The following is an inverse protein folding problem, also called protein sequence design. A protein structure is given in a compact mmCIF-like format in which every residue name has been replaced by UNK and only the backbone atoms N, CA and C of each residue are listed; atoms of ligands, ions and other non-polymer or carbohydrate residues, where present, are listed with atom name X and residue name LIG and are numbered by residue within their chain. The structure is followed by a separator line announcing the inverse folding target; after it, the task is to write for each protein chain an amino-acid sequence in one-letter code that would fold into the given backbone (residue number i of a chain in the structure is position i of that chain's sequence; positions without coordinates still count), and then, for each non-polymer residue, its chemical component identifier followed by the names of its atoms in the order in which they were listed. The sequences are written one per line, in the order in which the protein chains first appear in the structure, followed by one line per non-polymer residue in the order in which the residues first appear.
data_IF_589862887474
#
_entry.id   IF_589862887474
#
_cell.length_a   1.000
_cell.length_b   1.000
_cell.length_c   1.000
_cell.angle_alpha   90.00
_cell.angle_beta   90.00
_cell.angle_gamma   90.00
#
_symmetry.space_group_name_H-M   'P 1'
#
loop_
_entity.id
_entity.type
_entity.pdbx_description
1 polymer ?
#
# COMPACT_ATOMS: atom_id res chain seq x y z
N UNK A 1 13.87 11.49 -20.20
CA UNK A 1 14.23 12.97 -19.82
C UNK A 1 15.09 13.40 -19.51
N UNK A 2 15.98 14.36 -18.81
CA UNK A 2 16.81 14.83 -18.34
C UNK A 2 16.59 16.84 -17.75
N UNK A 3 17.36 16.78 -16.60
CA UNK A 3 16.71 17.83 -15.65
C UNK A 3 15.90 17.63 -14.28
N UNK A 4 15.30 18.64 -13.98
CA UNK A 4 14.42 18.32 -12.30
C UNK A 4 13.05 18.14 -13.16
N UNK A 5 12.56 17.75 -12.69
CA UNK A 5 10.62 17.20 -12.58
C UNK A 5 10.39 17.87 -11.26
N UNK A 6 9.22 18.99 -11.73
CA UNK A 6 8.39 19.80 -10.49
C UNK A 6 7.55 18.10 -10.13
N UNK A 7 6.56 18.26 -9.26
CA UNK A 7 5.55 18.14 -8.49
C UNK A 7 5.02 17.11 -9.10
N UNK A 8 4.40 15.86 -8.76
CA UNK A 8 3.14 14.96 -9.32
C UNK A 8 3.85 14.47 -10.77
N UNK A 9 5.57 14.11 -10.72
CA UNK A 9 5.69 13.70 -11.61
C UNK A 9 5.32 12.39 -11.99
N UNK A 10 5.36 11.90 -13.54
CA UNK A 10 4.34 10.77 -13.53
C UNK A 10 3.43 10.51 -12.30
N UNK A 11 2.50 11.64 -12.39
CA UNK A 11 1.06 10.56 -11.57
C UNK A 11 0.07 9.93 -12.98
N UNK A 12 -0.23 9.06 -11.91
CA UNK A 12 -1.34 8.21 -13.04
C UNK A 12 -1.29 7.71 -14.08
N UNK A 13 0.23 7.03 -14.19
CA UNK A 13 0.88 6.77 -15.72
C UNK A 13 0.15 5.63 -15.92
N UNK A 14 -0.40 5.31 -16.97
CA UNK A 14 -1.16 4.43 -17.81
C UNK A 14 -0.08 3.28 -17.68
N UNK A 15 -0.23 1.88 -18.26
CA UNK A 15 0.50 1.08 -18.32
C UNK A 15 0.60 0.96 -20.11
N UNK A 16 1.90 0.34 -19.95
CA UNK A 16 2.43 0.66 -21.68
C UNK A 16 3.59 1.71 -21.76
N UNK A 17 3.28 2.51 -20.69
CA UNK A 17 3.97 3.79 -20.42
C UNK A 17 5.34 3.54 -19.54
N UNK A 18 6.65 4.47 -20.80
CA UNK A 18 7.75 4.12 -19.91
C UNK A 18 8.45 5.41 -19.20
N UNK A 19 8.66 6.12 -18.32
CA UNK A 19 9.39 6.87 -18.62
C UNK A 19 11.07 7.08 -17.57
N UNK A 20 11.90 7.54 -18.62
CA UNK A 20 13.45 7.47 -17.39
C UNK A 20 13.53 8.81 -17.59
N UNK A 21 13.84 9.00 -15.95
CA UNK A 21 14.49 10.99 -16.11
C UNK A 21 16.11 10.40 -15.02
N UNK A 22 17.02 11.14 -15.92
CA UNK A 22 18.20 11.77 -15.25
C UNK A 22 18.57 12.78 -14.76
N UNK A 23 18.47 13.01 -13.48
CA UNK A 23 18.47 14.31 -12.80
C UNK A 23 17.55 13.71 -11.38
N UNK A 24 16.66 14.70 -11.28
CA UNK A 24 15.88 14.64 -9.58
C UNK A 24 14.23 15.32 -9.77
N UNK A 25 13.62 14.86 -8.96
CA UNK A 25 12.24 15.06 -8.71
C UNK A 25 11.51 15.32 -7.54
N UNK A 26 10.51 16.45 -7.85
CA UNK A 26 10.29 16.95 -6.20
C UNK A 26 8.75 16.51 -5.80
N UNK A 27 7.64 16.51 -4.86
CA UNK A 27 7.14 15.47 -4.19
C UNK A 27 6.23 14.92 -5.41
N UNK A 28 5.42 13.73 -4.54
CA UNK A 28 4.31 12.93 -5.40
C UNK A 28 4.82 12.29 -6.53
N UNK A 29 6.46 11.88 -6.83
CA UNK A 29 6.56 11.36 -8.09
C UNK A 29 5.75 10.11 -7.82
N UNK A 30 4.65 9.49 -9.19
CA UNK A 30 4.16 8.36 -9.36
C UNK A 30 2.80 8.13 -8.58
N UNK A 31 2.33 9.59 -8.23
CA UNK A 31 0.95 9.26 -7.40
C UNK A 31 0.02 8.76 -8.17
N UNK A 32 -0.65 7.63 -7.51
CA UNK A 32 -2.12 6.71 -8.12
C UNK A 32 -1.60 6.19 -9.17
N UNK A 33 -0.27 5.65 -9.51
CA UNK A 33 0.58 5.30 -10.42
C UNK A 33 -0.30 3.74 -10.83
N UNK A 34 -0.85 3.44 -12.03
CA UNK A 34 -2.01 2.83 -12.89
C UNK A 34 -1.05 1.87 -14.02
N UNK A 35 -0.17 1.22 -13.10
CA UNK A 35 0.36 -0.03 -14.30
C UNK A 35 1.57 0.92 -15.37
N UNK A 36 2.17 2.09 -14.91
CA UNK A 36 3.26 2.38 -16.08
C UNK A 36 4.22 2.02 -15.30
N UNK A 37 5.89 2.29 -16.08
CA UNK A 37 7.05 2.31 -15.61
C UNK A 37 7.65 3.54 -14.94
N UNK A 38 8.32 3.68 -13.90
CA UNK A 38 9.26 5.18 -13.55
C UNK A 38 10.16 4.57 -13.51
N UNK A 39 11.77 5.00 -13.77
CA UNK A 39 13.09 4.91 -13.40
C UNK A 39 13.63 6.55 -13.08
N UNK A 40 14.41 6.95 -12.39
CA UNK A 40 14.96 7.85 -11.59
C UNK A 40 16.08 7.74 -10.86
N UNK A 41 17.15 8.42 -12.04
CA UNK A 41 19.03 8.40 -11.57
C UNK A 41 19.31 9.50 -11.68
N UNK A 42 20.40 9.58 -10.81
CA UNK A 42 21.23 11.19 -10.96
C UNK A 42 21.48 11.37 -12.03
N UNK A 43 21.84 13.02 -12.34
CA UNK A 43 22.23 13.28 -13.39
C UNK A 43 23.84 12.59 -13.60
N UNK A 44 23.44 11.94 -15.07
CA UNK A 44 25.31 11.71 -15.07
C UNK A 44 26.42 12.19 -14.95
N UNK A 45 26.74 13.45 -15.23
CA UNK A 45 27.24 14.58 -14.50
C UNK A 45 27.95 14.02 -13.10
N UNK A 46 27.09 13.89 -12.56
CA UNK A 46 27.19 13.64 -10.91
C UNK A 46 28.28 12.12 -10.27
N UNK A 47 27.52 11.21 -11.55
CA UNK A 47 27.95 10.13 -11.35
C UNK A 47 29.88 9.41 -11.63
N UNK A 48 30.45 10.14 -10.36
CA UNK A 48 31.49 10.21 -10.24
C UNK A 48 32.06 8.70 -9.00
N UNK A 49 33.28 8.51 -9.00
CA UNK A 49 33.97 7.57 -8.38
C UNK A 49 33.35 8.16 -6.49
N UNK A 50 33.27 9.09 -6.21
CA UNK A 50 33.00 9.49 -4.88
C UNK A 50 31.79 10.13 -4.77
N UNK A 51 30.62 9.30 -5.73
CA UNK A 51 29.13 9.93 -5.16
C UNK A 51 28.20 8.38 -5.20
N UNK A 52 28.00 8.89 -4.09
CA UNK A 52 27.26 7.45 -3.02
C UNK A 52 25.72 8.01 -3.31
N UNK A 53 24.85 7.68 -4.04
CA UNK A 53 23.37 7.61 -4.49
C UNK A 53 22.34 7.54 -3.40
N UNK A 54 22.87 6.54 -2.89
CA UNK A 54 22.48 5.70 -1.64
C UNK A 54 22.68 7.28 -0.09
N UNK A 55 23.11 8.31 -0.39
CA UNK A 55 23.23 8.91 0.50
C UNK A 55 22.50 10.62 0.11
N UNK A 56 22.04 10.56 -0.73
CA UNK A 56 21.65 11.62 -1.59
C UNK A 56 20.03 11.77 -1.71
N UNK A 57 19.00 12.73 -1.36
CA UNK A 57 17.59 12.57 -1.86
C UNK A 57 17.51 13.13 -3.18
N UNK A 58 16.79 11.84 -4.18
CA UNK A 58 16.65 11.91 -5.24
C UNK A 58 15.26 12.71 -5.69
N UNK A 59 14.21 12.30 -4.89
CA UNK A 59 12.65 12.41 -5.14
C UNK A 59 12.05 12.89 -3.64
N UNK A 60 11.11 13.97 -4.16
CA UNK A 60 10.57 14.42 -2.77
C UNK A 60 9.39 13.75 -1.91
N UNK A 61 8.64 14.42 -1.20
CA UNK A 61 7.50 13.59 -0.11
C UNK A 61 6.38 12.66 -0.93
N UNK A 62 6.06 11.62 -0.43
CA UNK A 62 4.40 11.32 -0.58
C UNK A 62 5.11 10.57 -2.03
N UNK A 63 5.79 10.19 -2.17
CA UNK A 63 6.09 9.28 -3.91
C UNK A 63 5.39 8.23 -3.48
N UNK A 64 4.75 7.72 -4.57
CA UNK A 64 3.59 6.42 -5.06
C UNK A 64 2.69 6.95 -4.38
N UNK A 65 1.83 7.60 -3.70
CA UNK A 65 0.95 7.80 -2.92
C UNK A 65 -0.58 7.21 -3.69
N UNK A 66 -0.69 6.08 -2.73
CA UNK A 66 -2.31 5.63 -2.90
C UNK A 66 -1.96 4.54 -4.38
N UNK A 67 -0.89 3.76 -4.91
CA UNK A 67 -0.41 3.22 -5.81
C UNK A 67 -1.19 2.29 -6.24
N UNK A 68 -1.63 1.39 -7.19
CA UNK A 68 -2.59 0.27 -7.36
C UNK A 68 -2.45 -0.61 -8.71
N UNK A 69 -0.70 -0.25 -9.45
CA UNK A 69 -0.05 -1.32 -10.02
C UNK A 69 1.18 -0.34 -10.83
N UNK A 70 2.15 -1.64 -11.27
CA UNK A 70 3.00 -0.32 -12.26
C UNK A 70 4.75 -0.71 -11.27
N UNK A 71 5.82 -0.19 -11.93
CA UNK A 71 6.93 -0.39 -11.36
C UNK A 71 7.95 0.97 -11.38
N UNK A 72 8.37 1.19 -10.34
CA UNK A 72 9.36 2.49 -9.77
C UNK A 72 10.19 1.94 -9.61
N UNK A 73 11.93 2.59 -10.05
CA UNK A 73 13.18 2.42 -9.54
C UNK A 73 13.80 3.93 -9.42
N UNK A 74 14.16 3.77 -8.08
CA UNK A 74 14.79 5.28 -7.56
C UNK A 74 16.31 4.70 -7.18
N UNK A 75 17.08 5.46 -7.95
CA UNK A 75 18.76 5.35 -7.53
C UNK A 75 18.95 6.72 -7.22
N UNK A 76 18.77 6.34 -5.52
CA UNK A 76 18.71 7.31 -4.34
C UNK A 76 18.15 7.25 -3.40
N UNK A 77 18.08 8.14 -2.62
CA UNK A 77 16.94 8.56 -1.40
C UNK A 77 15.62 8.78 -1.77
N UNK A 78 14.31 8.44 -1.21
CA UNK A 78 13.09 9.29 -1.05
C UNK A 78 12.93 10.05 0.25
N UNK A 79 12.28 10.95 0.06
CA UNK A 79 12.21 11.75 1.09
C UNK A 79 10.72 10.97 2.17
N UNK A 80 10.34 11.73 2.99
CA UNK A 80 9.63 11.51 3.78
C UNK A 80 7.81 10.52 3.06
N UNK A 81 7.08 9.81 3.59
CA UNK A 81 5.95 9.46 3.24
C UNK A 81 6.08 8.81 2.01
N UNK A 82 7.13 7.94 2.06
CA UNK A 82 7.53 6.79 0.67
C UNK A 82 6.67 5.95 0.47
N UNK A 83 5.99 5.81 -0.39
CA UNK A 83 4.78 4.87 -0.90
C UNK A 83 4.02 4.10 0.26
N UNK A 84 3.22 5.75 0.87
CA UNK A 84 2.19 5.94 1.48
C UNK A 84 0.84 5.32 0.72
N UNK A 85 -0.09 4.40 1.60
CA UNK A 85 -0.93 4.22 1.12
C UNK A 85 -0.94 3.42 -0.19
N UNK A 86 0.79 2.96 -0.98
CA UNK A 86 0.66 1.57 -1.44
C UNK A 86 -0.23 0.47 -1.48
N UNK A 87 -0.98 -0.04 -2.75
CA UNK A 87 -1.80 -0.75 -3.20
C UNK A 87 -1.39 -1.88 -4.01
N UNK A 88 -0.50 -1.70 -4.32
CA UNK A 88 -0.39 -2.69 -5.85
C UNK A 88 1.32 -2.57 -6.77
N UNK A 89 1.65 -1.59 -6.00
CA UNK A 89 3.11 -1.14 -7.07
C UNK A 89 4.41 -1.83 -6.58
N UNK A 90 4.97 -2.33 -7.25
CA UNK A 90 6.75 -2.48 -7.12
C UNK A 90 7.65 -1.42 -7.24
N UNK A 91 8.63 -1.65 -6.43
CA UNK A 91 9.09 -0.44 -6.21
C UNK A 91 10.62 -0.75 -5.10
N UNK A 92 11.80 -0.09 -6.09
CA UNK A 92 12.61 -0.43 -5.44
C UNK A 92 13.90 0.84 -5.79
N UNK A 93 14.16 1.72 -4.00
CA UNK A 93 14.84 2.60 -4.12
C UNK A 93 16.34 2.40 -3.00
N UNK A 94 17.13 3.07 -2.53
CA UNK A 94 18.27 2.70 -2.33
C UNK A 94 18.05 3.93 -0.74
N UNK A 95 16.95 4.15 -0.51
CA UNK A 95 16.78 4.42 0.92
C UNK A 95 15.33 5.23 0.74
N UNK A 96 14.72 5.66 1.76
CA UNK A 96 13.74 6.70 2.46
C UNK A 96 13.47 7.28 3.94
N UNK A 97 13.12 8.22 3.66
CA UNK A 97 12.97 9.10 5.25
C UNK A 97 11.76 8.74 5.76
N UNK A 98 11.25 9.25 6.60
CA UNK A 98 10.29 9.16 7.94
C UNK A 98 9.64 8.81 7.21
N UNK A 99 8.10 7.69 7.77
CA UNK A 99 7.05 7.30 7.58
C UNK A 99 6.85 6.61 6.44
N UNK A 100 8.17 5.51 5.81
CA UNK A 100 7.93 5.04 4.81
C UNK A 100 6.85 4.06 5.11
N UNK A 101 6.06 3.18 4.13
CA UNK A 101 4.88 2.40 3.60
C UNK A 101 3.84 2.61 4.99
N UNK A 102 3.82 3.90 5.33
CA UNK A 102 2.98 4.08 5.82
C UNK A 102 1.10 3.46 5.37
N UNK A 103 0.24 2.82 6.31
CA UNK A 103 -0.91 2.44 5.59
C UNK A 103 -0.99 1.93 3.93
N UNK A 104 0.61 0.87 3.89
CA UNK A 104 0.53 0.23 3.08
C UNK A 104 -0.27 -1.08 3.07
N UNK A 105 -1.14 -1.03 1.77
CA UNK A 105 -2.64 -2.33 2.04
C UNK A 105 -2.24 -3.51 0.68
N UNK A 106 -1.24 -3.30 0.19
CA UNK A 106 -0.57 -3.97 -1.36
C UNK A 106 0.67 -3.38 -1.72
N UNK A 107 1.12 -4.51 -2.57
CA UNK A 107 2.51 -4.22 -3.99
C UNK A 107 4.01 -4.59 -2.80
N UNK A 108 5.14 -4.38 -3.37
CA UNK A 108 6.13 -4.72 -2.96
C UNK A 108 7.25 -3.76 -2.78
N UNK A 109 7.49 -3.21 -1.80
CA UNK A 109 8.82 -2.36 -1.79
C UNK A 109 10.16 -2.89 -1.49
N UNK A 110 11.27 -2.39 -2.00
CA UNK A 110 12.50 -2.72 -1.91
C UNK A 110 13.03 -1.72 -1.35
N UNK A 111 14.09 -1.89 -0.09
CA UNK A 111 15.00 -0.29 -0.14
C UNK A 111 16.35 -1.12 -0.05
N UNK A 112 17.49 -0.39 -0.53
CA UNK A 112 19.07 -0.86 -0.71
C UNK A 112 19.65 -0.30 0.34
N UNK A 113 18.96 0.47 1.07
CA UNK A 113 19.40 1.41 2.26
C UNK A 113 18.77 1.93 3.20
N UNK A 114 19.22 2.69 3.83
CA UNK A 114 18.34 3.02 5.46
C UNK A 114 17.05 3.69 5.00
N UNK A 115 15.90 3.39 6.34
CA UNK A 115 14.59 3.91 6.34
C UNK A 115 14.89 4.99 7.40
N UNK A 116 14.04 5.78 7.17
CA UNK A 116 13.34 6.60 8.56
C UNK A 116 12.52 6.33 9.74
N UNK A 117 12.55 6.75 10.76
CA UNK A 117 11.57 6.34 11.28
C UNK A 117 9.74 5.76 11.32
N UNK A 118 9.47 5.55 12.45
CA UNK A 118 8.21 4.90 12.03
C UNK A 118 7.70 4.39 10.71
N UNK A 119 8.53 3.81 10.24
CA UNK A 119 8.03 3.03 9.00
C UNK A 119 7.25 1.47 9.15
N UNK A 120 6.56 1.54 8.28
CA UNK A 120 5.37 0.52 7.99
C UNK A 120 3.89 0.94 9.06
N UNK A 121 4.11 2.18 9.62
CA UNK A 121 3.27 2.30 10.60
C UNK A 121 1.47 2.23 9.57
N UNK A 122 0.49 1.11 10.14
CA UNK A 122 -0.80 1.08 9.84
C UNK A 122 -0.52 0.44 8.59
N UNK A 123 0.31 -0.75 8.36
CA UNK A 123 0.96 -1.15 7.24
C UNK A 123 -0.17 -2.61 7.47
N UNK A 124 -0.80 -3.07 6.61
CA UNK A 124 -2.37 -4.03 6.69
C UNK A 124 -2.13 -4.94 5.84
N UNK A 125 -1.18 -4.28 4.36
CA UNK A 125 -1.21 -5.58 3.12
C UNK A 125 0.73 -5.55 2.59
N UNK A 126 0.69 -5.96 1.83
CA UNK A 126 1.49 -6.43 0.48
C UNK A 126 3.29 -6.64 1.80
N UNK A 127 4.13 -6.72 1.15
CA UNK A 127 5.43 -6.57 1.62
C UNK A 127 6.45 -5.99 1.57
N UNK A 128 7.79 -5.57 2.65
CA UNK A 128 8.57 -4.73 2.48
C UNK A 128 9.65 -5.30 2.66
N UNK A 129 10.98 -5.18 1.77
CA UNK A 129 11.88 -5.44 2.21
C UNK A 129 13.46 -4.46 2.18
N UNK A 130 14.32 -4.58 3.58
CA UNK A 130 14.70 -3.46 3.95
C UNK A 130 16.12 -4.02 4.07
N UNK A 131 17.48 -3.68 3.15
CA UNK A 131 18.38 -3.80 4.22
C UNK A 131 19.17 -3.03 4.73
N UNK A 132 19.31 -3.72 5.93
CA UNK A 132 19.50 -3.37 7.61
C UNK A 132 21.39 -4.22 7.71
N UNK A 133 22.29 -3.45 7.10
CA UNK A 133 23.84 -3.65 7.35
C UNK A 133 24.11 -3.09 8.40
N UNK A 134 23.65 -2.44 9.08
CA UNK A 134 23.80 -1.56 10.36
C UNK A 134 23.19 -1.97 11.83
N UNK A 135 21.89 -3.29 11.05
CA UNK A 135 21.03 -3.73 12.29
C UNK A 135 20.33 -3.00 12.97
N UNK A 136 20.05 -1.42 12.77
CA UNK A 136 19.30 -0.34 13.50
C UNK A 136 18.01 -0.43 12.59
N UNK A 137 17.27 -0.99 11.58
CA UNK A 137 15.81 -1.12 11.08
C UNK A 137 14.59 -0.86 12.11
N UNK A 138 15.08 -2.28 12.63
CA UNK A 138 13.74 -2.75 13.93
C UNK A 138 13.95 -1.80 14.96
N UNK A 139 14.68 -0.66 15.69
CA UNK A 139 14.20 0.31 16.21
C UNK A 139 13.81 1.75 15.29
N UNK A 140 13.47 1.44 14.00
CA UNK A 140 12.75 2.09 13.15
C UNK A 140 11.40 1.75 12.73
N UNK A 141 11.23 0.79 13.20
CA UNK A 141 10.11 0.31 12.30
C UNK A 141 8.24 0.23 13.41
N UNK A 142 8.03 0.47 12.94
CA UNK A 142 6.56 0.49 13.94
C UNK A 142 5.95 -0.88 14.63
N UNK A 143 5.92 -1.65 15.10
CA UNK A 143 5.75 -2.92 15.00
C UNK A 143 4.31 -3.83 15.54
N UNK A 144 3.34 -2.12 15.77
CA UNK A 144 2.65 -2.29 15.81
C UNK A 144 1.50 -3.14 15.13
N UNK A 145 1.62 -3.25 13.71
CA UNK A 145 0.74 -4.17 12.69
C UNK A 145 1.73 -4.73 12.17
N UNK A 146 2.81 -4.64 11.84
CA UNK A 146 3.85 -5.87 11.37
C UNK A 146 4.75 -6.75 12.09
N UNK A 147 4.97 -7.90 12.07
CA UNK A 147 6.43 -8.64 12.14
C UNK A 147 7.81 -8.54 11.35
N UNK A 148 8.99 -8.64 12.04
CA UNK A 148 9.70 -8.82 10.91
C UNK A 148 10.63 -9.98 10.94
N UNK A 149 10.90 -10.73 9.93
CA UNK A 149 11.64 -11.85 9.85
C UNK A 149 12.89 -11.44 8.98
N UNK A 150 13.87 -12.17 9.15
CA UNK A 150 15.16 -12.30 8.66
C UNK A 150 15.20 -13.03 7.68
N UNK A 151 15.70 -12.34 6.51
CA UNK A 151 15.73 -13.20 5.20
C UNK A 151 17.17 -14.12 5.29
N UNK A 152 16.65 -15.49 4.94
CA UNK A 152 17.47 -16.32 3.71
C UNK A 152 17.86 -16.90 2.68
N UNK A 153 19.05 -17.10 2.23
CA UNK A 153 18.69 -18.12 0.92
C UNK A 153 17.81 -19.18 0.47
N UNK A 154 17.12 -19.51 1.23
CA UNK A 154 15.70 -20.81 1.57
C UNK A 154 14.53 -19.91 1.37
N UNK A 155 14.40 -18.65 1.90
CA UNK A 155 13.32 -17.71 2.17
C UNK A 155 12.55 -18.16 0.27
N UNK A 156 11.33 -18.48 0.50
CA UNK A 156 10.80 -18.15 -0.39
C UNK A 156 10.53 -16.72 -1.73
N UNK A 157 11.16 -15.57 -1.36
CA UNK A 157 10.93 -14.78 -1.24
C UNK A 157 12.10 -14.15 -2.09
N UNK A 158 13.29 -15.18 -1.81
CA UNK A 158 14.98 -14.45 -2.10
C UNK A 158 15.39 -14.82 -3.66
N UNK A 159 14.90 -15.55 -4.16
CA UNK A 159 14.80 -15.54 -5.83
C UNK A 159 14.47 -14.45 -6.29
N UNK A 160 13.33 -14.17 -6.08
CA UNK A 160 12.21 -12.88 -6.79
C UNK A 160 12.69 -11.78 -6.20
N UNK A 161 13.62 -11.40 -4.72
CA UNK A 161 14.41 -10.23 -4.36
C UNK A 161 15.60 -10.25 -5.24
N UNK A 162 16.50 -11.36 -5.42
CA UNK A 162 17.75 -11.11 -6.38
C UNK A 162 17.00 -10.66 -7.97
N UNK A 163 16.20 -10.93 -8.37
CA UNK A 163 15.72 -11.43 -9.65
C UNK A 163 15.37 -9.29 -9.57
N UNK A 164 14.67 -8.74 -8.39
CA UNK A 164 14.34 -7.24 -8.96
C UNK A 164 15.46 -6.42 -8.79
N UNK A 165 16.08 -6.60 -7.97
CA UNK A 165 17.78 -5.91 -7.31
C UNK A 165 18.10 -5.92 -8.77
N UNK A 166 18.50 -7.38 -10.02
CA UNK A 166 18.97 -7.40 -10.64
C UNK A 166 18.56 -6.32 -12.07
N UNK A 167 16.92 -6.57 -12.01
CA UNK A 167 16.32 -5.25 -12.80
C UNK A 167 16.57 -3.68 -12.40
N UNK A 168 16.46 -3.78 -11.18
CA UNK A 168 16.81 -2.41 -10.48
C UNK A 168 18.28 -1.90 -11.14
N UNK A 169 19.69 -2.89 -11.04
CA UNK A 169 20.63 -2.44 -11.55
C UNK A 169 20.59 -2.76 -12.78
N UNK A 170 20.59 -3.02 -14.16
CA UNK A 170 20.15 -2.39 -15.21
C UNK A 170 19.68 -2.14 -15.66
N UNK A 171 18.38 -1.64 -14.71
CA UNK A 171 17.69 0.29 -15.57
C UNK A 171 18.60 1.15 -14.32
N UNK A 172 19.47 1.35 -13.81
CA UNK A 172 19.94 2.54 -12.77
C UNK A 172 21.15 2.43 -12.68
N UNK A 173 22.07 1.56 -13.18
CA UNK A 173 23.50 1.26 -12.91
C UNK A 173 24.23 1.66 -11.20
N UNK A 174 23.02 1.26 -10.53
CA UNK A 174 23.79 1.62 -8.85
C UNK A 174 24.59 0.73 -8.36
N UNK A 175 25.57 1.28 -7.56
CA UNK A 175 26.54 0.89 -7.27
C UNK A 175 26.38 -0.09 -5.73
N UNK A 176 24.97 0.27 -5.23
CA UNK A 176 24.90 -0.85 -4.35
C UNK A 176 24.06 -1.83 -4.68
N UNK A 177 23.46 -1.47 -5.77
CA UNK A 177 22.73 -2.96 -6.04
C UNK A 177 23.30 -3.97 -6.69
N UNK A 178 24.97 -3.50 -7.58
CA UNK A 178 25.84 -4.30 -7.94
C UNK A 178 26.84 -4.96 -6.82
N UNK A 179 26.78 -4.64 -5.58
CA UNK A 179 27.43 -4.93 -4.39
C UNK A 179 26.80 -5.90 -4.26
N UNK A 180 25.57 -5.98 -3.93
CA UNK A 180 24.46 -6.58 -3.59
C UNK A 180 24.13 -7.82 -4.16
N UNK A 181 24.26 -7.95 -5.36
CA UNK A 181 24.27 -9.04 -6.17
C UNK A 181 25.39 -9.59 -6.49
N UNK A 182 26.60 -9.39 -5.84
CA UNK A 182 27.64 -9.49 -6.22
C UNK A 182 27.98 -10.45 -5.22
N UNK A 183 27.49 -10.43 -3.85
CA UNK A 183 27.64 -10.90 -2.44
C UNK A 183 26.34 -11.40 -2.25
N UNK A 184 25.52 -11.66 -3.17
CA UNK A 184 23.58 -12.12 -2.66
C UNK A 184 23.62 -13.35 -1.61
N UNK A 185 24.58 -14.22 -1.79
CA UNK A 185 24.65 -15.36 -0.68
C UNK A 185 25.27 -14.70 0.65
N UNK A 186 25.60 -14.21 0.99
CA UNK A 186 25.63 -13.30 2.31
C UNK A 186 24.96 -11.91 2.35
N UNK A 187 24.62 -11.36 1.30
CA UNK A 187 24.10 -10.12 1.54
C UNK A 187 22.20 -10.59 1.74
N UNK A 188 22.05 -11.67 1.46
CA UNK A 188 20.89 -11.55 1.95
C UNK A 188 20.20 -11.90 3.16
N UNK A 189 21.15 -12.75 4.13
CA UNK A 189 20.97 -12.30 5.43
C UNK A 189 20.86 -10.98 6.08
N UNK A 190 21.21 -9.65 5.26
CA UNK A 190 21.20 -8.36 5.93
C UNK A 190 19.80 -7.65 5.58
N UNK A 191 19.15 -8.23 4.56
CA UNK A 191 17.69 -7.47 4.65
C UNK A 191 16.88 -8.39 5.72
N UNK A 192 15.47 -7.42 5.95
CA UNK A 192 14.47 -7.80 7.06
C UNK A 192 13.82 -7.45 6.07
N UNK A 193 12.57 -8.60 6.59
CA UNK A 193 11.14 -8.68 5.59
C UNK A 193 10.43 -8.07 6.54
N UNK A 194 9.50 -7.09 6.39
CA UNK A 194 8.38 -6.63 7.04
C UNK A 194 7.29 -7.38 6.48
N UNK A 195 6.21 -7.71 7.21
CA UNK A 195 5.24 -8.77 6.95
C UNK A 195 4.18 -8.30 7.50
N UNK A 196 2.73 -7.90 7.38
CA UNK A 196 1.83 -7.38 8.06
C UNK A 196 1.00 -8.49 8.54
N UNK A 197 0.25 -8.14 9.81
CA UNK A 197 -0.11 -9.68 10.77
C UNK A 197 -1.15 -10.22 10.26
N UNK A 198 -2.02 -9.24 9.68
CA UNK A 198 -3.23 -9.55 8.97
C UNK A 198 -3.16 -10.53 7.65
N UNK A 199 -1.78 -10.16 7.30
CA UNK A 199 -1.54 -10.84 6.00
C UNK A 199 -1.33 -12.10 6.36
N UNK A 200 -0.14 -12.05 7.27
CA UNK A 200 0.31 -13.23 7.15
C UNK A 200 -0.56 -14.38 7.90
N UNK A 201 -1.58 -13.81 8.51
CA UNK A 201 -2.48 -14.83 9.56
C UNK A 201 -3.76 -15.31 8.10
N UNK A 202 -3.66 -14.46 7.38
CA UNK A 202 -4.91 -15.30 6.09
C UNK A 202 -4.11 -15.55 5.53
N UNK A 203 -2.45 -15.62 5.35
CA UNK A 203 -2.13 -16.58 4.46
C UNK A 203 -1.65 -17.85 4.88
N UNK A 204 -1.49 -17.95 6.11
CA UNK A 204 -1.62 -19.34 6.97
C UNK A 204 -2.93 -20.07 6.69
N UNK A 205 -4.11 -19.22 6.94
CA UNK A 205 -5.37 -19.82 6.59
C UNK A 205 -5.56 -20.32 5.27
N UNK A 206 -5.52 -20.16 4.25
CA UNK A 206 -5.68 -20.44 3.07
C UNK A 206 -4.26 -21.21 2.98
N UNK A 207 -3.17 -21.45 3.11
CA UNK A 207 -2.10 -22.80 2.93
C UNK A 207 -2.29 -23.78 4.18
N UNK A 208 -3.39 -23.41 4.90
CA UNK A 208 -4.22 -24.67 5.78
C UNK A 208 -5.18 -25.38 4.87
N UNK A 209 -6.13 -24.46 3.94
CA UNK A 209 -6.86 -24.79 3.79
C UNK A 209 -6.36 -25.69 2.03
N UNK A 210 -5.46 -25.47 1.28
CA UNK A 210 -4.92 -25.28 0.12
C UNK A 210 -4.10 -26.66 0.28
N UNK A 211 -3.49 -27.11 1.48
CA UNK A 211 -2.59 -28.46 1.93
C UNK A 211 -0.98 -28.12 1.33
N UNK A 212 -0.74 -26.06 1.18
CA UNK A 212 0.29 -25.75 0.57
C UNK A 212 1.38 -25.29 2.42
N UNK A 213 2.88 -26.02 2.23
CA UNK A 213 3.06 -25.39 3.66
C UNK A 213 3.82 -24.00 3.75
N UNK A 214 3.59 -23.09 4.23
CA UNK A 214 4.48 -21.55 4.71
C UNK A 214 5.36 -22.26 5.75
N UNK A 215 6.55 -21.88 5.55
CA UNK A 215 7.29 -22.80 6.69
C UNK A 215 7.59 -21.71 7.66
N UNK A 216 7.68 -22.23 8.50
CA UNK A 216 8.14 -21.89 10.20
C UNK A 216 9.03 -20.49 9.79
N UNK A 217 8.92 -19.05 10.16
CA UNK A 217 9.68 -18.55 10.67
C UNK A 217 10.58 -18.58 11.74
N UNK A 218 11.86 -18.60 10.76
CA UNK A 218 13.09 -18.49 11.64
C UNK A 218 13.13 -17.33 12.91
N UNK A 219 13.78 -18.08 13.55
CA UNK A 219 13.59 -17.03 14.73
C UNK A 219 13.28 -15.48 15.01
N UNK A 220 12.39 -15.20 15.79
CA UNK A 220 12.85 -13.97 16.13
C UNK A 220 14.02 -13.83 16.92
N UNK A 221 14.55 -12.34 16.17
CA UNK A 221 16.32 -11.80 16.52
C UNK A 221 16.36 -11.83 17.99
N UNK A 222 17.70 -13.04 18.41
CA UNK A 222 18.25 -12.86 19.63
C UNK A 222 19.46 -12.97 19.17
N UNK A 223 20.58 -11.83 19.28
CA UNK A 223 21.61 -12.23 19.97
C UNK A 223 22.85 -13.09 19.32
N UNK A 224 23.79 -11.61 18.96
CA UNK A 224 25.73 -11.75 18.94
C UNK A 224 26.14 -12.70 18.05
N UNK A 225 27.57 -12.47 17.63
CA UNK A 225 28.83 -12.92 17.18
C UNK A 225 29.34 -13.47 16.19
N UNK A 226 29.79 -12.68 15.77
CA UNK A 226 31.43 -12.60 14.94
C UNK A 226 32.28 -14.01 14.16
N UNK A 227 32.50 -13.79 13.00
CA UNK A 227 33.79 -13.77 12.36
C UNK A 227 33.61 -14.26 10.93
N UNK A 228 35.05 -13.07 10.68
CA UNK A 228 35.62 -13.34 9.27
C UNK A 228 36.38 -14.85 8.81
N UNK A 229 36.56 -15.32 7.60
CA UNK A 229 37.35 -15.60 7.27
C UNK A 229 37.42 -15.53 5.61
N UNK A 230 38.32 -14.88 4.74
CA UNK A 230 39.04 -14.65 3.29
C UNK A 230 38.68 -15.70 1.98
N UNK A 231 38.40 -15.12 0.84
CA UNK A 231 39.19 -15.71 -0.65
C UNK A 231 39.14 -17.31 -0.70
N UNK A 232 38.54 -17.75 -1.91
CA UNK A 232 39.04 -17.57 -3.74
C UNK A 232 37.96 -17.85 -4.21
N UNK A 233 37.80 -17.48 -5.44
CA UNK A 233 37.20 -17.72 -6.42
C UNK A 233 36.46 -19.10 -7.02
N UNK A 234 35.30 -18.97 -7.57
CA UNK A 234 34.70 -19.70 -8.71
C UNK A 234 33.26 -20.21 -8.60
N UNK A 235 32.35 -19.54 -9.57
CA UNK A 235 31.43 -20.04 -10.75
C UNK A 235 30.34 -19.61 -9.88
N UNK A 236 28.98 -18.88 -11.20
CA UNK A 236 28.74 -19.01 -11.88
C UNK A 236 27.01 -19.69 -11.42
N UNK A 237 26.38 -19.10 -11.34
CA UNK A 237 25.03 -19.60 -11.13
C UNK A 237 24.14 -19.28 -12.07
N UNK A 238 22.94 -20.61 -12.62
CA UNK A 238 22.66 -20.83 -13.78
C UNK A 238 21.04 -20.23 -14.13
N UNK A 239 21.09 -19.93 -15.31
CA UNK A 239 20.06 -19.82 -16.54
C UNK A 239 18.58 -20.16 -15.79
N UNK A 240 18.49 -21.01 -14.55
CA UNK A 240 17.24 -21.52 -14.20
C UNK A 240 16.26 -20.12 -13.53
N UNK A 241 16.39 -18.82 -13.36
CA UNK A 241 16.14 -17.66 -13.18
C UNK A 241 15.09 -17.03 -14.33
N UNK A 242 15.27 -17.17 -15.31
CA UNK A 242 14.47 -16.36 -16.19
C UNK A 242 12.87 -16.95 -16.39
N UNK A 243 12.39 -18.22 -15.90
CA UNK A 243 10.82 -18.98 -15.87
C UNK A 243 10.63 -18.45 -15.14
N UNK A 244 10.36 -17.86 -14.02
CA UNK A 244 9.43 -17.70 -13.36
C UNK A 244 8.58 -16.08 -13.16
N UNK A 245 8.90 -15.27 -14.42
CA UNK A 245 8.13 -14.44 -14.59
C UNK A 245 6.88 -13.79 -14.73
N UNK A 246 5.92 -14.95 -15.39
CA UNK A 246 4.87 -15.29 -16.43
C UNK A 246 3.76 -15.46 -15.05
N UNK A 247 4.09 -15.93 -13.88
CA UNK A 247 2.96 -15.81 -12.89
C UNK A 247 2.66 -14.89 -12.35
N UNK A 248 1.77 -13.73 -12.76
CA UNK A 248 1.45 -12.53 -11.62
C UNK A 248 0.76 -13.41 -10.23
N UNK A 249 1.40 -12.99 -9.22
CA UNK A 249 0.48 -13.66 -8.07
C UNK A 249 -0.51 -12.63 -7.62
N UNK A 250 -1.71 -12.82 -8.14
CA UNK A 250 -2.40 -11.86 -7.56
C UNK A 250 -2.61 -11.60 -6.67
N UNK A 251 -2.53 -10.57 -6.45
CA UNK A 251 -2.52 -10.02 -4.79
C UNK A 251 -4.42 -10.05 -4.49
N UNK A 252 -4.60 -10.87 -3.91
CA UNK A 252 -5.75 -10.73 -2.93
C UNK A 252 -6.14 -9.93 -2.52
N UNK A 253 -7.00 -9.19 -2.94
CA UNK A 253 -7.69 -7.83 -1.87
C UNK A 253 -8.19 -8.40 -0.36
N UNK A 254 -7.61 -7.97 0.68
CA UNK A 254 -8.09 -8.60 2.15
C UNK A 254 -10.19 -8.42 2.11
N UNK A 255 -10.56 -7.85 1.57
CA UNK A 255 -11.84 -7.81 1.63
C UNK A 255 -12.59 -8.68 0.84
N UNK A 256 -11.75 -9.19 -0.34
CA UNK A 256 -11.99 -10.39 -1.00
C UNK A 256 -11.67 -11.95 -0.32
N UNK A 257 -11.02 -11.99 0.22
CA UNK A 257 -10.27 -13.24 1.67
C UNK A 257 -11.69 -12.89 2.89
N UNK A 258 -12.29 -12.11 2.65
CA UNK A 258 -13.53 -12.22 3.98
C UNK A 258 -14.49 -12.78 3.94
N UNK A 259 -14.58 -13.80 2.41
CA UNK A 259 -15.88 -14.29 1.77
C UNK A 259 -16.86 -15.02 2.45
N UNK A 260 -17.04 -15.69 4.19
CA UNK A 260 -17.75 -16.15 4.26
C UNK A 260 -17.81 -15.48 5.89
N UNK A 261 -19.01 -15.63 6.25
CA UNK A 261 -19.85 -14.80 7.68
C UNK A 261 -19.93 -13.28 7.51
N UNK A 262 -20.61 -12.45 6.86
CA UNK A 262 -21.41 -11.53 7.08
C UNK A 262 -22.72 -11.50 6.38
N UNK A 263 -23.82 -12.42 6.66
CA UNK A 263 -25.15 -12.28 6.51
C UNK A 263 -25.73 -10.66 6.45
N UNK A 264 -26.39 -10.35 5.34
CA UNK A 264 -27.02 -9.08 5.19
C UNK A 264 -28.30 -9.05 6.67
N UNK A 265 -27.45 -8.55 7.52
CA UNK A 265 -28.69 -8.72 8.89
C UNK A 265 -29.34 -7.69 8.48
N UNK A 266 -30.54 -7.89 8.50
CA UNK A 266 -31.86 -7.15 8.03
C UNK A 266 -32.00 -6.25 9.34
N UNK A 267 -31.23 -4.70 9.45
CA UNK A 267 -31.52 -3.51 10.05
C UNK A 267 -32.79 -3.64 10.92
N UNK A 268 -32.66 -3.69 12.24
CA UNK A 268 -33.81 -4.13 12.60
C UNK A 268 -34.86 -2.80 11.97
N UNK A 269 -35.90 -3.32 11.84
CA UNK A 269 -37.43 -2.05 11.91
C UNK A 269 -37.52 -1.40 13.41
N UNK A 270 -36.62 -0.33 13.81
CA UNK A 270 -37.38 0.51 14.62
C UNK A 270 -38.73 1.61 14.47
N UNK A 271 -39.63 1.47 14.97
CA UNK A 271 -40.64 2.66 14.31
C UNK A 271 -40.27 4.43 14.83
N UNK A 272 -40.00 4.01 15.64
CA UNK A 272 -38.99 5.69 16.15
C UNK A 272 -37.92 5.46 16.52
N UNK A 273 -36.87 5.39 15.63
CA UNK A 273 -35.06 5.59 16.23
C UNK A 273 -34.59 6.76 17.11
N UNK A 274 -33.85 5.88 17.90
CA UNK A 274 -33.56 7.47 18.95
C UNK A 274 -32.09 7.91 18.51
N UNK A 275 -32.87 9.02 18.03
CA UNK A 275 -31.47 10.20 17.11
C UNK A 275 -30.27 10.58 17.77
N UNK A 276 -30.84 10.82 19.15
CA UNK A 276 -28.88 11.07 20.12
C UNK A 276 -27.98 10.07 20.68
N UNK A 277 -28.96 8.36 20.56
CA UNK A 277 -27.72 7.59 20.91
C UNK A 277 -27.83 6.70 19.80
N UNK A 278 -28.42 7.22 18.69
CA UNK A 278 -28.18 5.63 17.46
C UNK A 278 -26.97 5.16 16.95
N UNK A 279 -25.74 6.03 16.87
CA UNK A 279 -24.65 6.10 16.46
C UNK A 279 -24.00 4.58 17.50
N UNK A 280 -24.61 4.48 18.52
CA UNK A 280 -23.81 3.79 20.08
C UNK A 280 -25.26 2.20 19.68
N UNK A 281 -26.41 2.81 19.60
CA UNK A 281 -27.52 1.64 19.88
C UNK A 281 -27.36 1.28 18.67
N UNK A 282 -27.31 1.49 17.53
CA UNK A 282 -27.07 0.95 16.02
C UNK A 282 -25.91 -0.04 15.03
N UNK A 283 -26.15 -0.82 14.94
CA UNK A 283 -25.02 -1.10 14.16
C UNK A 283 -24.50 -0.42 13.00
N UNK A 284 -23.58 -0.63 12.14
CA UNK A 284 -23.90 0.55 10.46
C UNK A 284 -23.71 -1.57 9.67
N UNK A 285 -25.41 -0.56 9.04
CA UNK A 285 -25.55 -1.74 8.01
C UNK A 285 -24.31 -1.71 6.48
N UNK A 286 -24.16 -2.37 6.49
CA UNK A 286 -22.62 -2.63 5.50
C UNK A 286 -23.42 -3.13 4.21
N UNK A 287 -23.33 -2.83 2.89
CA UNK A 287 -23.85 -3.64 1.91
C UNK A 287 -22.69 -4.19 1.67
N UNK A 288 -22.78 -5.41 0.76
CA UNK A 288 -21.64 -6.06 0.30
C UNK A 288 -21.35 -5.44 -0.85
N UNK A 289 -20.12 -4.98 -1.73
CA UNK A 289 -19.71 -4.96 -2.36
C UNK A 289 -20.08 -5.86 -3.53
N UNK A 290 -20.38 -5.52 -5.26
CA UNK A 290 -20.31 -6.51 -5.65
C UNK A 290 -19.19 -6.81 -6.10
N UNK A 291 -19.46 -8.28 -7.28
CA UNK A 291 -17.18 -8.48 -7.76
C UNK A 291 -17.31 -7.98 -8.61
N UNK A 292 -15.56 -7.51 -8.70
CA UNK A 292 -14.97 -5.98 -9.61
C UNK A 292 -15.72 -6.80 -10.91
N UNK A 293 -15.81 -8.01 -11.08
CA UNK A 293 -16.22 -8.19 -12.60
C UNK A 293 -17.50 -7.70 -13.32
N UNK A 294 -18.45 -8.00 -12.23
CA UNK A 294 -19.39 -7.43 -12.26
C UNK A 294 -19.67 -6.00 -12.51
N UNK A 295 -19.04 -4.85 -11.52
CA UNK A 295 -18.91 -3.73 -11.32
C UNK A 295 -17.82 -3.25 -12.69
N UNK A 296 -17.52 -2.94 -13.50
CA UNK A 296 -17.05 -2.82 -14.54
C UNK A 296 -17.63 -2.73 -15.76
N UNK A 297 -19.04 -3.66 -16.03
CA UNK A 297 -19.95 -3.55 -16.91
C UNK A 297 -20.93 -2.47 -16.44
N UNK A 298 -21.33 -2.03 -15.25
CA UNK A 298 -22.25 -1.11 -15.08
C UNK A 298 -22.07 -0.29 -13.31
N UNK A 299 -23.01 0.93 -13.63
CA UNK A 299 -22.77 2.08 -12.15
C UNK A 299 -23.90 1.26 -11.41
N UNK A 300 -24.85 0.28 -11.44
CA UNK A 300 -25.68 -0.15 -10.48
C UNK A 300 -25.73 -0.55 -9.16
N UNK A 301 -24.42 -0.32 -8.95
CA UNK A 301 -23.95 -0.30 -7.64
C UNK A 301 -24.57 1.01 -6.61
N UNK A 302 -23.92 2.07 -7.12
CA UNK A 302 -24.00 2.96 -7.13
C UNK A 302 -25.80 3.84 -6.75
N UNK A 303 -26.27 3.30 -7.68
CA UNK A 303 -28.15 3.46 -7.77
C UNK A 303 -28.65 2.02 -7.12
N UNK A 304 -28.11 1.49 -6.43
CA UNK A 304 -28.71 -0.03 -5.50
C UNK A 304 -29.66 0.62 -4.55
N UNK A 305 -30.90 1.42 -5.23
CA UNK A 305 -31.93 1.93 -4.37
C UNK A 305 -32.56 1.11 -3.33
N UNK A 306 -32.78 0.02 -3.59
CA UNK A 306 -34.01 -1.03 -3.49
C UNK A 306 -33.58 -1.38 -2.08
N UNK A 307 -32.39 -2.05 -1.51
CA UNK A 307 -31.91 -2.77 -0.29
C UNK A 307 -31.34 -1.18 0.44
N UNK A 308 -31.53 -0.18 -0.06
CA UNK A 308 -30.69 0.90 1.11
C UNK A 308 -32.12 1.40 1.66
N UNK A 309 -33.14 1.39 0.79
CA UNK A 309 -34.52 2.38 1.57
C UNK A 309 -35.08 1.23 3.09
N UNK A 310 -34.29 0.24 3.01
CA UNK A 310 -35.08 -0.60 4.57
C UNK A 310 -33.68 -0.21 5.09
N UNK A 311 -34.83 0.69 6.41
CA UNK A 311 -33.51 0.66 7.44
C UNK A 311 -32.83 2.43 7.20
N UNK A 312 -33.07 2.87 6.53
CA UNK A 312 -32.39 4.11 6.24
C UNK A 312 -32.88 5.26 7.27
N UNK A 313 -34.45 4.98 7.82
CA UNK A 313 -34.35 6.14 9.21
C UNK A 313 -33.54 5.63 10.33
N UNK A 314 -33.04 4.42 10.55
CA UNK A 314 -32.27 4.54 11.13
C UNK A 314 -30.32 4.20 11.21
N UNK A 315 -30.23 3.84 10.66
CA UNK A 315 -29.16 4.64 9.46
C UNK A 315 -28.84 5.83 9.85
N UNK A 316 -29.73 6.80 9.30
CA UNK A 316 -29.86 8.27 9.51
C UNK A 316 -29.53 8.74 10.75
N UNK A 317 -30.10 7.79 11.94
CA UNK A 317 -30.16 8.38 13.25
C UNK A 317 -28.38 8.37 13.94
N UNK A 318 -28.05 7.35 13.22
CA UNK A 318 -26.43 7.39 14.11
C UNK A 318 -25.15 8.46 13.39
N UNK A 319 -26.32 9.33 12.34
CA UNK A 319 -24.88 10.65 12.23
C UNK A 319 -26.21 11.72 13.06
N UNK A 320 -25.26 11.69 14.76
CA UNK A 320 -25.42 12.83 15.27
C UNK A 320 -23.99 13.38 15.88
N UNK A 321 -23.80 14.54 15.91
CA UNK A 321 -22.96 15.53 17.22
C UNK A 321 -21.18 14.77 16.81
N UNK A 322 -21.25 14.23 15.41
CA UNK A 322 -19.49 14.18 15.04
C UNK A 322 -19.13 15.39 15.37
N UNK A 323 -17.89 15.46 16.84
CA UNK A 323 -17.26 16.37 17.15
C UNK A 323 -15.98 17.20 16.02
N UNK A 324 -16.81 16.92 14.50
CA UNK A 324 -15.79 17.71 13.60
C UNK A 324 -16.56 18.96 13.24
N UNK A 325 -16.01 19.84 13.88
CA UNK A 325 -17.00 21.40 14.06
C UNK A 325 -17.65 21.82 12.67
N UNK A 326 -17.29 21.47 11.96
CA UNK A 326 -17.19 22.30 10.30
C UNK A 326 -18.47 21.65 10.22
N UNK A 327 -18.86 20.12 10.17
CA UNK A 327 -20.10 19.57 9.21
C UNK A 327 -21.13 20.42 10.19
N UNK A 328 -21.30 20.69 11.41
CA UNK A 328 -22.45 21.60 11.80
C UNK A 328 -22.45 22.96 11.79
N UNK A 329 -21.91 23.59 10.91
CA UNK A 329 -22.05 25.09 10.69
C UNK A 329 -22.98 24.93 9.45
N UNK A 330 -23.56 26.14 9.57
CA UNK A 330 -24.40 26.81 8.79
C UNK A 330 -24.06 26.70 7.21
N UNK A 331 -22.64 27.27 6.91
CA UNK A 331 -21.64 26.56 5.30
C UNK A 331 -21.84 25.25 5.00
N UNK A 332 -21.96 23.78 6.08
CA UNK A 332 -21.85 23.02 6.01
C UNK A 332 -20.09 22.50 6.08
N UNK A 333 -19.73 21.27 5.60
CA UNK A 333 -18.06 20.81 5.06
C UNK A 333 -17.78 21.86 4.45
N UNK A 334 -16.25 22.10 4.49
CA UNK A 334 -15.45 22.64 3.59
C UNK A 334 -15.69 22.40 2.12
N UNK A 335 -16.17 21.06 2.39
CA UNK A 335 -16.57 20.44 0.52
C UNK A 335 -18.33 20.83 -0.08
N UNK A 336 -18.60 22.08 0.77
CA UNK A 336 -19.83 22.19 0.89
C UNK A 336 -21.25 21.29 1.06
N UNK A 337 -21.34 20.28 1.52
CA UNK A 337 -21.69 19.24 1.79
C UNK A 337 -22.64 19.56 3.10
N UNK A 338 -24.21 19.18 2.96
CA UNK A 338 -25.19 19.30 3.73
C UNK A 338 -25.43 17.85 4.91
N UNK A 339 -24.39 17.09 4.68
CA UNK A 339 -24.90 15.94 5.39
C UNK A 339 -25.63 15.40 6.64
N UNK A 340 -25.60 16.31 7.51
CA UNK A 340 -26.18 16.64 8.63
C UNK A 340 -27.83 16.98 8.63
N UNK A 341 -27.99 18.19 7.70
CA UNK A 341 -29.10 18.74 7.61
C UNK A 341 -30.18 17.52 6.70
N UNK A 342 -29.16 16.61 5.62
CA UNK A 342 -29.50 15.92 5.03
C UNK A 342 -30.40 14.28 5.46
N UNK A 343 -29.30 14.27 6.65
CA UNK A 343 -29.91 13.00 7.67
C UNK A 343 -31.04 13.21 9.02
N UNK A 344 -31.07 14.86 9.17
CA UNK A 344 -32.04 14.77 9.62
C UNK A 344 -33.44 14.77 9.63
N UNK A 345 -33.36 15.58 7.99
CA UNK A 345 -34.59 15.18 7.01
C UNK A 345 -34.98 14.21 6.72
N UNK A 346 -34.07 13.15 6.26
CA UNK A 346 -34.51 11.87 6.10
C UNK A 346 -34.84 11.20 7.49
N UNK A 347 -34.57 11.33 8.55
CA UNK A 347 -34.61 11.05 9.87
C UNK A 347 -36.18 11.55 9.93
N UNK A 348 -36.67 12.57 10.11
CA UNK A 348 -37.81 13.35 10.37
C UNK A 348 -39.03 12.97 9.26
N UNK A 349 -38.81 12.61 8.17
CA UNK A 349 -39.37 12.31 6.59
C UNK A 349 -40.71 13.56 6.70
N UNK A 350 -40.28 14.45 6.42
CA UNK A 350 -40.69 15.73 6.04
C UNK A 350 -40.36 15.80 3.97
N UNK A 351 -42.19 16.72 3.88
CA UNK A 351 -42.25 16.70 2.05
C UNK A 351 -40.77 17.17 2.06
N UNK A 352 -40.35 18.16 2.53
CA UNK A 352 -39.22 19.24 1.80
C UNK A 352 -38.07 18.31 1.42
N UNK A 353 -37.66 16.78 2.28
CA UNK A 353 -36.80 16.15 1.78
C UNK A 353 -36.42 15.90 0.21
N UNK A 354 -38.19 15.70 -0.51
CA UNK A 354 -38.45 15.30 -1.58
C UNK A 354 -38.05 16.60 -2.63
N UNK A 355 -38.23 18.16 -2.16
CA UNK A 355 -37.94 18.88 -3.20
C UNK A 355 -36.82 19.34 -3.15
N UNK A 356 -36.20 19.62 -1.77
CA UNK A 356 -34.91 20.28 -1.77
C UNK A 356 -33.90 19.31 -2.13
N UNK A 357 -33.66 18.14 -2.39
CA UNK A 357 -32.37 17.30 -2.93
C UNK A 357 -32.90 16.39 -4.13
N UNK A 358 -34.32 16.91 -4.81
CA UNK A 358 -34.83 16.17 -5.65
C UNK A 358 -34.87 14.88 -6.23
N UNK A 359 -35.17 14.24 -4.92
CA UNK A 359 -35.49 12.61 -4.39
C UNK A 359 -36.75 12.26 -4.90
N UNK A 360 -37.53 12.44 -5.59
CA UNK A 360 -38.91 12.06 -6.05
C UNK A 360 -39.14 10.81 -6.59
N UNK A 361 -37.65 10.77 -7.20
CA UNK A 361 -37.12 9.02 -7.80
C UNK A 361 -36.42 8.18 -7.13
N UNK A 362 -36.72 8.26 -5.39
CA UNK A 362 -36.60 7.50 -4.57
C UNK A 362 -37.82 6.94 -4.04
N UNK A 363 -38.95 7.21 -4.23
CA UNK A 363 -40.49 6.83 -3.81
C UNK A 363 -40.95 6.54 -4.91
N UNK A 364 -40.87 6.84 -5.97
CA UNK A 364 -41.78 6.49 -7.17
C UNK A 364 -41.42 5.16 -8.17
N UNK A 365 -42.06 4.26 -8.19
CA UNK A 365 -42.09 2.54 -8.15
C UNK A 365 -41.30 1.97 -7.36
#
# INVERSE_FOLDING_TARGET
MRGHAGQSFCAFLAPGVYVSLTGDANDYVAKGLSGGKVTIVPASRLLTKNFHSEDHIIVGNACLYGAIDGRVFIRGQAAERFCVRNSGAIVVAEGCGDHGCEYMTGGRVVLLGRSGRNFAAGMSGGLAFVYDADRVFKARCNLQTVTLFDMTLENEYASWLCTIIRTFFDETGSLVARHILKYFDTEVSNFVLVFPNDYYSALKTMTAENGIVLMDAATPVNGDAVSAIDDNDGAVVPAAAAKSIANGLKTIDIEDVLKESVAVEKGAEVEIPDKLRGFVKYPRTKIKYRSIEERLHDWSEVYAHGTLRHGLKVQAARCMDCGVPFCQSSFGCPLGNLIPNWNDLVHKQTEECHEQFNISTLYSA
#
